data_IF_322557858701
#
_entry.id   IF_322557858701
#
_cell.length_a   1.000
_cell.length_b   1.000
_cell.length_c   1.000
_cell.angle_alpha   90.00
_cell.angle_beta   90.00
_cell.angle_gamma   90.00
#
_symmetry.space_group_name_H-M   'P 1'
#
loop_
_entity.id
_entity.type
_entity.pdbx_description
1 polymer ?
#
# COMPACT_ATOMS: atom_id res chain seq x y z
N UNK A 1 2.93 2.46 -65.93
CA UNK A 1 2.25 2.32 -66.99
C UNK A 1 1.16 1.10 -66.35
N UNK A 2 0.49 2.00 -65.82
CA UNK A 2 -1.39 1.75 -66.24
C UNK A 2 -1.81 0.80 -66.70
N UNK A 3 -2.75 0.15 -65.56
CA UNK A 3 -4.28 -0.10 -66.45
C UNK A 3 -5.17 -0.35 -65.34
N UNK A 4 -6.12 0.30 -65.23
CA UNK A 4 -7.37 0.16 -64.38
C UNK A 4 -8.63 -0.84 -65.38
N UNK A 5 -8.90 -1.18 -64.87
CA UNK A 5 -10.44 -1.74 -65.07
C UNK A 5 -11.56 -1.51 -64.60
N UNK A 6 -12.42 -0.54 -64.44
CA UNK A 6 -13.71 -0.19 -64.56
C UNK A 6 -14.46 -1.70 -64.99
N UNK A 7 -15.11 -2.53 -63.96
CA UNK A 7 -15.95 -2.96 -64.30
C UNK A 7 -17.83 -2.76 -63.49
N UNK A 8 -18.91 -3.08 -64.23
CA UNK A 8 -20.33 -2.26 -63.90
C UNK A 8 -21.11 -2.96 -62.76
N UNK A 9 -21.92 -2.29 -62.47
CA UNK A 9 -23.00 -3.26 -61.36
C UNK A 9 -23.83 -3.86 -61.60
N UNK A 10 -24.48 -4.72 -61.76
CA UNK A 10 -25.04 -6.21 -61.85
C UNK A 10 -26.50 -5.89 -60.59
N UNK A 11 -27.51 -5.67 -61.53
CA UNK A 11 -28.66 -5.43 -60.73
C UNK A 11 -29.34 -6.55 -59.91
N UNK A 12 -29.98 -6.36 -58.76
CA UNK A 12 -31.27 -7.38 -58.22
C UNK A 12 -32.29 -7.48 -59.23
N UNK A 13 -32.90 -8.62 -58.72
CA UNK A 13 -34.48 -9.42 -58.66
C UNK A 13 -35.03 -9.25 -57.90
N UNK A 14 -35.99 -8.43 -57.57
CA UNK A 14 -37.36 -8.50 -56.95
C UNK A 14 -37.89 -9.67 -57.29
N UNK A 15 -38.62 -9.83 -56.03
CA UNK A 15 -39.64 -10.85 -55.45
C UNK A 15 -39.07 -12.05 -54.55
N UNK A 16 -39.85 -12.57 -53.25
CA UNK A 16 -41.37 -12.77 -53.19
C UNK A 16 -41.52 -12.28 -51.51
N UNK A 17 -42.83 -12.03 -51.27
CA UNK A 17 -42.76 -11.76 -50.26
C UNK A 17 -43.72 -13.13 -49.89
N UNK A 18 -43.52 -13.68 -48.73
CA UNK A 18 -44.94 -14.60 -47.86
C UNK A 18 -44.09 -14.41 -46.00
N UNK A 19 -45.03 -13.89 -45.67
CA UNK A 19 -45.24 -14.16 -44.19
C UNK A 19 -45.29 -15.38 -43.47
N UNK A 20 -44.63 -15.56 -42.46
CA UNK A 20 -44.37 -16.62 -41.33
C UNK A 20 -43.90 -15.64 -39.87
N UNK A 21 -45.49 -15.65 -39.11
CA UNK A 21 -45.22 -15.35 -37.81
C UNK A 21 -44.12 -16.52 -36.89
N UNK A 22 -43.95 -15.79 -36.07
CA UNK A 22 -42.98 -16.55 -34.93
C UNK A 22 -41.68 -16.09 -34.38
N UNK A 23 -42.29 -16.20 -33.17
CA UNK A 23 -41.05 -16.23 -31.57
C UNK A 23 -40.15 -15.43 -31.79
N UNK A 24 -40.41 -14.27 -31.11
CA UNK A 24 -39.53 -13.57 -30.16
C UNK A 24 -38.90 -14.50 -29.05
N UNK A 25 -37.50 -14.64 -29.39
CA UNK A 25 -37.13 -15.30 -28.04
C UNK A 25 -36.32 -13.89 -27.94
N UNK A 26 -37.08 -13.49 -26.76
CA UNK A 26 -36.19 -12.31 -26.07
C UNK A 26 -35.29 -13.31 -24.82
N UNK A 27 -34.00 -13.53 -25.75
CA UNK A 27 -32.41 -14.06 -24.74
C UNK A 27 -32.43 -12.66 -23.94
N UNK A 28 -32.80 -12.23 -23.02
CA UNK A 28 -32.12 -11.73 -21.61
C UNK A 28 -30.73 -12.63 -21.61
N UNK A 29 -30.15 -11.54 -22.17
CA UNK A 29 -28.53 -11.75 -21.82
C UNK A 29 -28.32 -11.09 -20.27
N UNK A 30 -28.51 -12.04 -19.00
CA UNK A 30 -28.35 -11.58 -18.03
C UNK A 30 -26.79 -11.62 -17.81
N UNK A 31 -25.96 -10.36 -18.30
CA UNK A 31 -24.88 -10.06 -17.90
C UNK A 31 -24.92 -10.04 -16.55
N UNK A 32 -24.57 -11.52 -15.53
CA UNK A 32 -23.61 -11.61 -14.66
C UNK A 32 -22.73 -10.60 -14.58
N UNK A 33 -22.31 -9.62 -14.06
CA UNK A 33 -21.62 -8.52 -13.71
C UNK A 33 -21.02 -9.12 -12.33
N UNK A 34 -19.95 -10.10 -12.68
CA UNK A 34 -19.20 -10.72 -11.36
C UNK A 34 -18.18 -9.75 -11.75
N UNK A 35 -18.41 -8.75 -10.90
CA UNK A 35 -17.59 -7.61 -10.02
C UNK A 35 -16.68 -8.47 -9.26
N UNK A 36 -15.74 -9.15 -9.52
CA UNK A 36 -14.60 -9.77 -8.59
C UNK A 36 -15.11 -9.05 -7.56
N UNK A 37 -15.48 -9.10 -6.23
CA UNK A 37 -15.46 -8.03 -5.38
C UNK A 37 -14.22 -8.73 -4.71
N UNK A 38 -12.83 -7.76 -4.50
CA UNK A 38 -12.01 -8.21 -4.05
C UNK A 38 -12.06 -8.25 -2.52
N UNK A 39 -12.16 -9.51 -2.07
CA UNK A 39 -12.24 -9.48 -0.82
C UNK A 39 -11.17 -8.28 0.25
N UNK A 40 -11.91 -7.81 0.57
CA UNK A 40 -11.03 -6.98 1.22
C UNK A 40 -10.80 -7.75 2.60
N UNK A 41 -9.64 -8.74 2.78
CA UNK A 41 -8.90 -9.40 3.84
C UNK A 41 -8.45 -8.35 4.80
N UNK A 42 -9.50 -8.42 5.74
CA UNK A 42 -9.16 -7.39 7.05
C UNK A 42 -8.17 -8.51 7.43
N UNK A 43 -7.19 -7.90 7.88
CA UNK A 43 -6.30 -8.47 8.81
C UNK A 43 -6.64 -8.30 10.43
N UNK A 44 -7.19 -9.34 11.03
CA UNK A 44 -7.17 -9.16 12.56
C UNK A 44 -6.02 -8.60 13.46
N UNK A 45 -6.58 -7.59 13.88
CA UNK A 45 -5.53 -6.34 14.97
C UNK A 45 -5.68 -6.44 16.08
N UNK A 46 -4.77 -6.93 16.62
CA UNK A 46 -4.63 -7.39 17.98
C UNK A 46 -5.01 -5.92 18.91
N UNK A 47 -5.96 -5.53 19.19
CA UNK A 47 -6.44 -4.23 20.12
C UNK A 47 -5.98 -4.04 21.46
N UNK A 48 -5.40 -5.19 22.29
CA UNK A 48 -4.99 -4.69 23.29
C UNK A 48 -3.52 -4.64 23.04
N UNK A 49 -2.66 -3.40 24.05
CA UNK A 49 -1.62 -2.92 24.54
C UNK A 49 -0.76 -3.85 24.68
N UNK A 50 0.31 -4.16 23.45
CA UNK A 50 0.89 -5.49 23.45
C UNK A 50 2.61 -5.27 23.07
N UNK A 51 2.68 -3.72 23.49
CA UNK A 51 4.09 -3.43 22.86
C UNK A 51 5.44 -3.91 24.03
N UNK A 52 6.32 -4.25 23.81
CA UNK A 52 7.67 -4.17 24.58
C UNK A 52 7.99 -2.82 25.29
N UNK A 53 7.11 -1.57 25.32
CA UNK A 53 7.39 -0.44 26.30
C UNK A 53 6.17 0.26 26.50
N UNK A 54 6.23 1.08 27.36
CA UNK A 54 5.40 2.08 28.07
C UNK A 54 4.55 2.81 26.77
N UNK A 55 2.92 2.38 27.20
CA UNK A 55 2.44 3.97 26.58
C UNK A 55 2.56 5.00 27.35
N UNK A 56 2.89 5.78 25.69
CA UNK A 56 3.11 7.59 25.96
C UNK A 56 1.46 8.55 26.39
N UNK A 57 1.71 9.28 27.50
CA UNK A 57 0.72 9.93 27.86
C UNK A 57 0.44 11.11 26.86
N UNK A 58 1.74 11.46 26.41
CA UNK A 58 1.92 12.51 25.15
C UNK A 58 1.08 12.17 23.86
N UNK A 59 0.90 10.92 23.38
CA UNK A 59 0.90 10.54 22.29
C UNK A 59 -0.26 9.67 21.93
N UNK A 60 -1.29 9.67 20.99
CA UNK A 60 -1.96 8.94 20.36
C UNK A 60 -1.61 7.78 19.71
N UNK A 61 -2.32 6.74 20.01
CA UNK A 61 -2.20 5.33 18.92
C UNK A 61 -3.05 5.07 18.31
N UNK A 62 -3.08 4.51 17.59
CA UNK A 62 -3.90 3.67 16.69
C UNK A 62 -3.41 2.75 16.18
N UNK A 63 -4.07 1.78 15.65
CA UNK A 63 -3.84 0.19 14.47
C UNK A 63 -4.28 0.62 13.67
N UNK A 64 -3.60 0.55 12.40
CA UNK A 64 -4.04 0.67 10.75
C UNK A 64 -3.51 -0.09 10.25
N UNK A 65 -4.00 -0.17 8.70
CA UNK A 65 -3.67 -1.11 7.73
C UNK A 65 -4.27 0.02 6.45
N UNK A 66 -2.81 -0.71 5.48
CA UNK A 66 -2.33 0.02 3.96
C UNK A 66 -2.11 -1.31 3.27
N UNK A 67 -2.10 -0.98 2.27
CA UNK A 67 -2.11 -1.98 0.76
C UNK A 67 -0.83 -1.46 0.02
N UNK A 68 0.50 -2.12 0.23
CA UNK A 68 1.36 -1.47 -0.91
C UNK A 68 0.92 -2.58 -2.32
N UNK A 69 1.99 -2.05 -3.16
CA UNK A 69 1.76 -2.26 -4.94
C UNK A 69 0.94 -3.91 -5.23
N UNK A 70 1.83 -4.70 -4.22
CA UNK A 70 1.31 -6.02 -5.11
C UNK A 70 0.41 -6.50 -4.27
N UNK A 71 -0.68 -6.06 -3.48
CA UNK A 71 -1.89 -5.91 -2.68
C UNK A 71 -1.67 -6.87 -1.56
N UNK A 72 -0.29 -6.88 -0.93
CA UNK A 72 -0.60 -7.40 0.53
C UNK A 72 -0.69 -6.39 1.45
N UNK A 73 -1.38 -6.84 2.55
CA UNK A 73 -2.19 -5.69 3.88
C UNK A 73 -0.93 -5.80 4.46
N UNK A 74 -0.51 -4.44 4.63
CA UNK A 74 0.08 -4.28 5.95
C UNK A 74 -0.27 -3.68 6.96
N UNK A 75 0.09 -4.39 7.96
CA UNK A 75 -0.64 -3.52 9.77
C UNK A 75 0.45 -3.15 10.46
N UNK A 76 -0.14 -1.96 11.04
CA UNK A 76 0.63 -0.55 11.43
C UNK A 76 0.47 0.05 12.85
N UNK A 77 1.15 0.68 13.66
CA UNK A 77 0.67 1.30 14.87
C UNK A 77 1.65 2.74 13.86
N UNK A 78 0.31 3.83 14.03
CA UNK A 78 0.37 5.11 13.95
C UNK A 78 0.47 5.79 15.20
N UNK A 79 1.39 6.40 15.28
CA UNK A 79 1.60 7.59 16.50
C UNK A 79 1.34 8.68 16.26
N UNK A 80 0.63 9.80 17.05
CA UNK A 80 0.32 11.09 16.28
C UNK A 80 0.43 12.04 17.74
N UNK A 81 1.45 13.37 17.76
CA UNK A 81 1.30 13.73 19.32
C UNK A 81 0.01 14.69 19.48
N UNK A 82 -0.12 14.14 21.18
CA UNK A 82 -1.79 14.73 21.82
C UNK A 82 -1.26 16.18 21.14
N UNK A 83 -0.25 16.98 21.21
CA UNK A 83 -0.32 18.70 20.77
C UNK A 83 -0.57 18.93 19.46
N UNK A 84 -1.02 18.08 18.73
CA UNK A 84 -1.38 18.26 17.38
C UNK A 84 -2.67 19.51 17.11
N UNK A 85 -2.45 21.16 17.13
CA UNK A 85 -3.33 21.83 17.01
C UNK A 85 -3.78 22.06 15.57
N UNK A 86 -3.63 21.33 14.44
CA UNK A 86 -4.17 21.22 12.87
C UNK A 86 -3.34 21.83 12.37
N UNK A 87 -1.75 22.42 12.91
CA UNK A 87 -0.78 22.57 11.82
C UNK A 87 -0.25 21.22 11.47
N UNK A 88 0.02 21.46 10.22
CA UNK A 88 0.55 20.19 9.48
C UNK A 88 2.09 19.82 9.98
N UNK A 89 2.08 18.22 10.40
CA UNK A 89 3.50 18.26 10.88
C UNK A 89 4.13 17.34 9.60
N UNK A 90 5.82 17.00 10.13
CA UNK A 90 6.44 16.53 10.03
C UNK A 90 6.27 14.80 9.95
N UNK A 91 6.53 13.70 9.08
CA UNK A 91 6.29 12.28 9.42
C UNK A 91 7.37 11.33 8.70
N UNK A 92 7.36 10.00 9.69
CA UNK A 92 8.17 9.56 9.72
C UNK A 92 7.46 7.44 9.73
N UNK A 93 8.39 7.31 8.54
CA UNK A 93 7.77 5.61 8.31
C UNK A 93 8.92 4.94 9.09
N UNK A 94 8.69 4.11 10.18
CA UNK A 94 9.93 3.69 10.98
C UNK A 94 9.94 1.88 10.25
N UNK A 95 10.44 1.11 9.65
CA UNK A 95 11.43 -0.08 9.82
C UNK A 95 12.17 -0.73 10.95
N UNK A 96 11.91 -2.32 10.98
CA UNK A 96 12.20 -2.28 12.36
C UNK A 96 13.40 -3.61 12.17
N UNK A 97 14.03 -4.41 12.56
CA UNK A 97 14.95 -5.11 12.81
C UNK A 97 14.59 -6.51 11.68
N UNK A 98 15.32 -7.47 11.39
CA UNK A 98 14.49 -8.65 10.68
C UNK A 98 14.16 -9.30 12.17
N UNK A 99 13.33 -10.18 11.83
CA UNK A 99 11.94 -11.00 12.52
C UNK A 99 11.48 -10.24 13.38
N UNK A 100 11.55 -8.85 13.65
CA UNK A 100 11.16 -8.33 14.69
C UNK A 100 9.98 -7.59 14.25
N UNK A 101 8.81 -7.47 14.93
CA UNK A 101 7.66 -6.97 14.62
C UNK A 101 7.59 -5.32 15.30
N UNK A 102 6.57 -4.63 14.36
CA UNK A 102 5.94 -2.72 15.27
C UNK A 102 5.88 -2.82 16.26
N UNK A 103 5.70 -3.97 17.45
CA UNK A 103 5.18 -3.95 18.55
C UNK A 103 6.46 -3.78 19.62
N UNK A 104 7.77 -3.91 18.80
CA UNK A 104 9.49 -3.77 19.47
C UNK A 104 9.89 -2.11 19.24
N UNK A 105 10.92 -2.62 18.61
CA UNK A 105 12.01 -1.21 18.54
C UNK A 105 11.17 -0.08 17.75
N UNK A 106 10.88 -0.56 16.26
CA UNK A 106 10.43 0.10 15.46
C UNK A 106 9.01 0.87 16.15
N UNK A 107 8.33 0.43 16.68
CA UNK A 107 7.24 0.76 17.87
C UNK A 107 7.81 1.88 18.69
N UNK A 108 8.86 1.34 19.10
CA UNK A 108 9.61 2.22 20.37
C UNK A 108 10.10 3.86 19.58
N UNK A 109 10.62 3.89 18.80
CA UNK A 109 11.51 4.46 17.63
C UNK A 109 10.05 5.63 17.48
N UNK A 110 9.19 5.58 16.64
CA UNK A 110 7.46 5.67 16.11
C UNK A 110 7.54 6.69 17.55
N UNK A 111 7.07 5.73 18.49
CA UNK A 111 6.34 6.92 19.83
C UNK A 111 7.58 7.45 19.92
N UNK A 112 8.44 7.63 20.24
CA UNK A 112 9.58 8.73 21.01
C UNK A 112 9.93 9.31 19.48
N UNK A 113 9.82 9.48 18.75
CA UNK A 113 9.59 10.78 17.83
C UNK A 113 8.29 11.02 17.22
N UNK A 114 7.29 10.69 17.96
CA UNK A 114 6.40 11.27 17.84
C UNK A 114 5.82 12.19 19.48
N UNK A 115 6.29 11.91 20.55
CA UNK A 115 6.88 12.63 21.38
C UNK A 115 7.50 14.05 21.14
N UNK A 116 8.43 14.27 19.88
CA UNK A 116 9.50 15.25 19.28
C UNK A 116 8.39 15.55 18.32
N UNK A 117 7.08 15.74 18.42
CA UNK A 117 6.44 16.17 17.42
C UNK A 117 5.64 16.15 15.78
N UNK A 118 6.83 14.48 15.91
CA UNK A 118 6.14 13.90 14.80
C UNK A 118 5.27 13.15 14.40
N UNK A 119 4.45 13.25 13.20
CA UNK A 119 3.55 11.81 12.54
C UNK A 119 4.33 10.52 12.73
N UNK A 120 4.36 9.51 13.44
CA UNK A 120 5.40 8.26 12.91
C UNK A 120 4.38 7.22 13.00
N UNK A 121 4.77 6.23 12.10
CA UNK A 121 4.46 5.03 11.77
C UNK A 121 5.33 3.75 12.02
N UNK A 122 5.01 2.81 12.71
CA UNK A 122 5.59 1.49 12.68
C UNK A 122 5.05 0.35 12.23
N UNK A 123 5.49 -0.14 11.16
CA UNK A 123 4.82 -1.04 10.25
C UNK A 123 5.54 -2.73 10.54
N UNK A 124 4.57 -3.89 10.20
CA UNK A 124 4.76 -4.95 10.13
C UNK A 124 5.40 -5.23 8.87
N UNK A 125 6.44 -5.43 8.43
CA UNK A 125 6.51 -5.91 6.86
C UNK A 125 5.42 -6.66 6.01
N UNK A 126 5.82 -6.85 5.11
CA UNK A 126 5.05 -7.68 4.04
C UNK A 126 5.65 -9.07 4.77
N UNK A 127 4.73 -10.50 4.69
CA UNK A 127 5.01 -11.88 5.36
C UNK A 127 5.67 -11.88 7.05
N UNK A 128 5.25 -10.35 7.43
CA UNK A 128 5.73 -10.81 8.94
C UNK A 128 4.26 -10.00 9.95
N UNK A 129 4.77 -10.89 11.32
CA UNK A 129 3.75 -9.87 12.11
C UNK A 129 2.42 -10.01 11.83
N UNK A 130 1.81 -8.77 12.00
CA UNK A 130 -0.02 -9.30 11.35
C UNK A 130 0.17 -8.58 10.25
N UNK A 131 1.18 -8.45 9.43
CA UNK A 131 0.92 -8.14 7.93
C UNK A 131 0.59 -9.39 7.29
N UNK A 132 -0.55 -9.28 6.13
CA UNK A 132 -0.41 -10.44 5.27
C UNK A 132 0.73 -11.22 4.54
N UNK A 133 0.50 -11.96 3.41
CA UNK A 133 1.35 -12.23 2.49
C UNK A 133 1.65 -13.40 2.94
N UNK A 134 1.94 -14.65 1.49
CA UNK A 134 2.48 -16.24 2.43
C UNK A 134 3.59 -16.24 1.30
N UNK A 135 4.73 -17.06 0.91
CA UNK A 135 5.02 -17.46 2.25
C UNK A 135 4.88 -16.68 3.68
N UNK A 136 5.01 -17.27 4.75
CA UNK A 136 5.16 -16.28 6.08
C UNK A 136 6.57 -16.13 6.34
N UNK A 137 7.07 -15.10 7.01
CA UNK A 137 8.49 -14.83 8.21
C UNK A 137 9.59 -15.19 7.09
N UNK A 138 9.33 -14.92 5.45
CA UNK A 138 10.59 -14.30 4.63
C UNK A 138 10.74 -12.86 4.28
N UNK A 139 11.86 -12.79 3.87
CA UNK A 139 12.12 -11.03 3.43
C UNK A 139 12.61 -11.11 1.91
N UNK A 140 12.03 -10.19 1.25
CA UNK A 140 12.19 -9.82 0.04
C UNK A 140 12.67 -8.29 -0.02
N UNK A 141 13.78 -8.05 -0.76
CA UNK A 141 14.65 -7.21 -0.53
C UNK A 141 13.05 -5.74 -1.25
N UNK A 142 13.02 -6.26 -2.89
CA UNK A 142 12.08 -5.31 -3.41
C UNK A 142 10.67 -4.93 -2.91
N UNK A 143 10.55 -6.47 -2.30
CA UNK A 143 8.82 -6.43 -1.80
C UNK A 143 9.09 -5.38 -0.21
N UNK A 144 9.93 -5.66 0.48
CA UNK A 144 10.00 -5.10 1.59
C UNK A 144 10.20 -3.33 1.45
N UNK A 145 11.21 -3.19 0.24
CA UNK A 145 11.63 -1.41 0.09
C UNK A 145 9.98 -1.09 -0.19
N UNK A 146 8.91 -1.49 -0.89
CA UNK A 146 8.27 -0.90 -1.55
C UNK A 146 7.48 -0.81 -0.16
N UNK A 147 7.45 -1.81 1.26
CA UNK A 147 6.62 -1.73 2.14
C UNK A 147 6.75 -0.09 2.65
N UNK A 148 7.92 0.30 2.53
CA UNK A 148 7.99 1.59 2.85
C UNK A 148 7.86 2.82 1.77
N UNK A 149 7.78 2.72 1.09
CA UNK A 149 6.90 3.39 -0.28
C UNK A 149 5.17 3.75 0.26
N UNK A 150 4.97 2.36 0.49
CA UNK A 150 3.49 2.13 0.82
C UNK A 150 3.20 2.78 2.61
N UNK A 151 3.91 2.54 3.27
CA UNK A 151 3.81 3.69 4.46
C UNK A 151 3.67 5.36 4.06
N UNK A 152 4.75 5.51 3.35
CA UNK A 152 4.67 6.88 2.54
C UNK A 152 3.48 7.18 1.78
N UNK A 153 2.69 6.41 1.33
CA UNK A 153 1.71 6.91 0.51
C UNK A 153 0.67 7.02 2.01
N UNK A 154 0.71 6.15 2.63
CA UNK A 154 -0.54 6.18 3.58
C UNK A 154 -0.31 7.81 4.34
N UNK A 155 1.01 7.86 4.88
CA UNK A 155 1.29 9.07 5.45
C UNK A 155 0.90 10.08 4.90
N UNK A 156 1.43 10.55 3.47
CA UNK A 156 0.99 11.26 3.17
C UNK A 156 -0.50 11.66 2.70
N UNK A 157 -1.34 10.67 3.01
CA UNK A 157 -2.92 11.15 2.97
C UNK A 157 -3.37 11.24 3.80
N UNK A 158 -2.48 11.36 5.25
CA UNK A 158 -2.84 11.81 6.16
C UNK A 158 -3.53 13.38 6.42
N UNK A 159 -4.14 14.03 7.23
CA UNK A 159 -4.56 15.06 7.07
C UNK A 159 -3.49 15.94 8.39
N UNK A 160 -3.31 15.33 9.19
CA UNK A 160 -2.30 15.74 9.87
C UNK A 160 -0.80 15.94 9.34
N UNK A 161 -0.44 15.29 8.06
CA UNK A 161 1.06 15.37 7.68
C UNK A 161 0.96 16.43 6.70
N UNK A 162 2.33 17.29 6.69
CA UNK A 162 2.96 17.44 5.56
C UNK A 162 3.51 16.88 4.93
N UNK A 163 2.73 16.52 3.04
CA UNK A 163 3.25 15.85 2.71
C UNK A 163 4.98 16.31 1.77
N UNK A 164 5.04 17.38 2.38
CA UNK A 164 6.69 17.81 1.83
C UNK A 164 7.88 17.78 2.95
N UNK A 165 7.68 16.87 3.78
CA UNK A 165 8.39 16.45 5.32
C UNK A 165 8.02 15.29 5.72
N UNK A 166 7.93 14.11 4.69
CA UNK A 166 8.30 12.50 5.20
C UNK A 166 9.12 12.48 5.34
N UNK A 167 10.25 11.40 6.04
CA UNK A 167 11.08 10.84 6.13
C UNK A 167 10.95 9.22 6.48
N UNK A 168 12.01 8.62 6.44
CA UNK A 168 12.10 7.29 6.75
C UNK A 168 13.38 6.65 7.81
N UNK A 169 12.55 5.79 8.94
CA UNK A 169 13.81 5.45 9.69
C UNK A 169 13.83 3.91 9.78
N UNK A 170 15.72 3.18 9.16
CA UNK A 170 15.36 1.95 9.27
C UNK A 170 16.20 1.33 10.24
N UNK A 171 16.07 0.26 10.66
CA UNK A 171 17.03 -0.14 11.55
C UNK A 171 17.15 -1.75 11.45
N UNK A 172 18.53 -1.97 11.73
CA UNK A 172 19.04 -2.74 11.14
C UNK A 172 19.19 -3.53 9.59
N UNK A 173 18.90 -4.55 9.46
CA UNK A 173 18.65 -4.79 7.65
C UNK A 173 17.53 -4.00 6.92
N UNK A 174 16.82 -3.55 8.04
CA UNK A 174 15.91 -2.48 7.71
C UNK A 174 16.12 -1.03 6.69
N UNK A 175 17.38 -0.99 7.71
CA UNK A 175 18.20 0.23 7.60
C UNK A 175 18.61 0.73 5.84
N UNK A 176 18.95 -0.49 5.29
CA UNK A 176 19.57 -0.79 3.80
C UNK A 176 17.78 -0.69 3.03
N UNK A 177 16.96 -1.70 3.31
CA UNK A 177 15.73 -1.32 2.77
C UNK A 177 15.46 -0.03 2.27
N UNK A 178 15.52 0.71 3.86
CA UNK A 178 14.55 2.01 4.13
C UNK A 178 15.58 3.38 2.88
N UNK A 179 16.91 2.64 2.94
CA UNK A 179 17.79 3.66 2.58
C UNK A 179 17.49 3.60 0.83
N UNK A 180 17.43 2.44 0.11
CA UNK A 180 16.83 2.08 -0.80
C UNK A 180 15.63 2.74 -1.36
N UNK A 181 14.80 2.59 -0.90
CA UNK A 181 13.40 3.38 -0.79
C UNK A 181 13.51 4.28 -0.81
N UNK A 182 14.11 5.74 -0.52
CA UNK A 182 14.78 6.64 -0.05
C UNK A 182 15.58 7.37 -1.19
N UNK A 183 16.31 6.59 -2.22
CA UNK A 183 16.90 6.53 -3.61
C UNK A 183 15.87 6.36 -4.65
N UNK A 184 14.69 5.77 -4.53
CA UNK A 184 13.95 5.19 -5.26
C UNK A 184 12.41 6.22 -5.35
N UNK A 185 12.49 6.86 -3.91
CA UNK A 185 11.12 7.85 -3.90
C UNK A 185 11.60 9.05 -3.39
N UNK A 186 10.98 9.83 -4.30
CA UNK A 186 11.29 11.54 -4.42
C UNK A 186 10.77 11.93 -3.27
N UNK A 187 9.71 11.44 -2.75
CA UNK A 187 8.93 11.70 -1.40
C UNK A 187 9.30 11.75 0.29
N UNK A 188 10.46 10.72 -0.16
CA UNK A 188 11.35 10.78 1.67
C UNK A 188 12.12 12.02 1.49
N UNK A 189 11.73 12.24 1.95
CA UNK A 189 12.68 13.77 2.07
C UNK A 189 14.02 13.72 2.83
N UNK A 190 13.70 12.77 3.85
CA UNK A 190 14.79 12.08 4.51
C UNK A 190 15.06 10.78 4.79
N UNK A 191 16.37 10.24 5.51
CA UNK A 191 16.20 8.71 5.86
C UNK A 191 17.56 8.63 7.28
N UNK A 192 17.00 7.92 7.96
CA UNK A 192 18.45 7.58 8.83
C UNK A 192 18.15 6.19 9.33
N UNK A 193 19.58 5.95 9.38
CA UNK A 193 19.55 4.46 9.51
C UNK A 193 20.20 4.33 10.76
N UNK A 194 20.09 3.04 11.38
CA UNK A 194 20.64 2.48 13.22
C UNK A 194 21.34 1.12 12.88
N UNK A 195 22.29 0.87 13.29
CA UNK A 195 22.96 -0.49 13.57
C UNK A 195 22.71 -1.40 11.89
N UNK A 196 22.67 -0.44 10.41
CA UNK A 196 22.30 -0.79 9.30
C UNK A 196 23.70 -1.72 9.11
N UNK A 197 23.33 -2.93 8.48
CA UNK A 197 24.66 -3.70 7.58
C UNK A 197 24.36 -3.73 6.36
N UNK A 198 25.08 -4.27 5.48
CA UNK A 198 25.16 -4.23 3.65
C UNK A 198 24.40 -5.54 3.27
N UNK A 199 23.04 -5.61 2.81
CA UNK A 199 22.17 -6.47 2.48
C UNK A 199 22.58 -7.32 0.87
N UNK A 200 23.38 -6.54 0.70
CA UNK A 200 23.68 -7.02 -0.96
C UNK A 200 24.55 -7.85 -1.06
N UNK A 201 25.26 -8.30 0.21
CA UNK A 201 26.46 -9.35 0.65
C UNK A 201 26.17 -10.81 0.65
#
# INVERSE_FOLDING_TARGET
MIYYQKGRPMALPSMIKKLSLGILVSSTILGANHMAQAATSTVPLVQKWDKTFAKSDSVTHQKVTFKNRYGITLAADLYIPKAYNGKKLAALAVGGPFGAVKEQSSGLYAQKMAEQGFVAIAFDPSYTGESSGTPRNVASPDINTEDFSAAIDYLGLRPEVDRNRIGAIGICGWGGMGLNAAAMDTRIKAVATTSMYDMSR
#
